data_IF_682674590072
#
_entry.id   IF_682674590072
#
_cell.length_a   1.000
_cell.length_b   1.000
_cell.length_c   1.000
_cell.angle_alpha   90.00
_cell.angle_beta   90.00
_cell.angle_gamma   90.00
#
_symmetry.space_group_name_H-M   'P 1'
#
loop_
_entity.id
_entity.type
_entity.pdbx_description
1 polymer ?
#
# COMPACT_ATOMS: atom_id res chain seq x y z
N UNK A 1 6.51 5.10 25.45
CA UNK A 1 6.01 6.05 24.99
C UNK A 1 4.92 4.86 24.09
N UNK A 2 4.07 5.13 23.46
CA UNK A 2 3.41 4.50 21.93
C UNK A 2 4.36 3.68 21.08
N UNK A 3 4.14 2.60 20.71
CA UNK A 3 4.99 2.46 19.14
C UNK A 3 3.81 2.26 18.60
N UNK A 4 4.64 3.62 17.29
CA UNK A 4 3.96 3.93 15.85
C UNK A 4 4.44 3.48 14.86
N UNK A 5 5.25 2.48 15.22
CA UNK A 5 6.66 2.54 13.90
C UNK A 5 5.79 2.13 12.58
N UNK A 6 4.75 1.46 12.07
CA UNK A 6 3.99 1.67 11.28
C UNK A 6 3.17 2.52 10.66
N UNK A 7 2.74 3.58 11.43
CA UNK A 7 2.40 4.49 11.09
C UNK A 7 3.23 5.75 10.65
N UNK A 8 4.65 6.00 11.21
CA UNK A 8 5.55 6.43 10.87
C UNK A 8 6.12 5.82 9.34
N UNK A 9 6.62 4.65 9.64
CA UNK A 9 7.34 4.11 7.92
C UNK A 9 6.47 4.00 6.55
N UNK A 10 4.95 3.61 7.14
CA UNK A 10 3.93 3.74 6.19
C UNK A 10 3.42 5.14 5.64
N UNK A 11 3.72 5.90 6.62
CA UNK A 11 3.03 7.38 6.58
C UNK A 11 1.82 7.52 5.55
N UNK A 12 0.55 6.30 5.77
CA UNK A 12 -0.44 5.99 5.55
C UNK A 12 -1.58 6.70 5.76
N UNK A 13 -1.35 8.07 6.55
CA UNK A 13 -2.81 9.25 7.09
C UNK A 13 -3.34 10.08 5.83
N UNK A 14 -4.35 10.02 5.66
CA UNK A 14 -5.39 10.06 6.44
C UNK A 14 -5.97 8.37 6.08
N UNK A 15 -5.44 8.02 4.56
CA UNK A 15 -5.67 6.54 4.14
C UNK A 15 -4.75 6.45 3.06
N UNK A 16 -4.26 4.95 2.58
CA UNK A 16 -3.33 4.68 1.92
C UNK A 16 -3.40 2.94 1.71
N UNK A 17 -3.25 2.58 0.67
CA UNK A 17 -2.95 0.68 0.21
C UNK A 17 -1.64 0.80 -0.07
N UNK A 18 -1.33 -0.23 0.31
CA UNK A 18 0.32 -1.03 0.33
C UNK A 18 -0.03 -2.58 -0.03
N UNK A 19 0.89 -2.69 -1.15
CA UNK A 19 0.66 -4.23 -1.30
C UNK A 19 2.27 -5.02 -1.31
N UNK A 20 2.62 -5.32 -0.17
CA UNK A 20 4.06 -6.19 -0.06
C UNK A 20 4.50 -7.54 -0.25
N UNK A 21 5.21 -8.28 -1.18
CA UNK A 21 5.37 -9.69 -0.99
C UNK A 21 7.18 -9.75 -0.81
N UNK A 22 7.45 -10.62 0.21
CA UNK A 22 8.53 -10.87 0.39
C UNK A 22 9.42 -9.48 0.44
N UNK A 23 9.13 -8.83 1.48
CA UNK A 23 9.71 -7.90 2.22
C UNK A 23 9.85 -6.44 1.11
N UNK A 24 9.28 -6.57 -0.32
CA UNK A 24 9.63 -5.38 -0.96
C UNK A 24 7.84 -4.81 -0.95
N UNK A 25 7.99 -3.58 -1.61
CA UNK A 25 6.67 -3.16 -1.98
C UNK A 25 6.33 -3.05 -3.19
N UNK A 26 5.60 -3.68 -3.60
CA UNK A 26 4.80 -3.82 -4.90
C UNK A 26 4.10 -3.11 -5.58
N UNK A 27 3.15 -2.39 -4.39
CA UNK A 27 2.23 -1.08 -4.95
C UNK A 27 2.19 -0.18 -3.45
N UNK A 28 2.36 0.95 -4.14
CA UNK A 28 2.24 2.17 -3.25
C UNK A 28 1.27 3.44 -3.72
N UNK A 29 -0.36 2.68 -2.93
CA UNK A 29 -0.70 4.18 -3.73
C UNK A 29 -0.61 5.75 -3.37
N UNK A 30 -1.59 6.38 -4.19
CA UNK A 30 -1.24 7.70 -3.64
C UNK A 30 -1.82 8.41 -2.59
N UNK A 31 -1.29 9.81 -1.80
CA UNK A 31 -1.68 10.03 -0.72
C UNK A 31 -3.35 10.24 -0.83
N UNK A 32 -4.12 9.88 0.20
CA UNK A 32 -5.60 9.65 0.49
C UNK A 32 -5.79 11.31 0.73
N UNK A 33 -7.35 11.86 0.86
CA UNK A 33 -8.34 11.27 0.20
C UNK A 33 -8.12 11.32 -1.47
N UNK A 34 -7.87 11.82 -2.00
CA UNK A 34 -8.21 12.32 -3.46
C UNK A 34 -7.35 11.32 -4.52
N UNK A 35 -6.62 10.48 -3.94
CA UNK A 35 -5.51 9.43 -4.65
C UNK A 35 -5.46 7.94 -4.39
N UNK A 36 -6.69 7.84 -3.44
CA UNK A 36 -7.24 6.41 -2.55
C UNK A 36 -7.83 6.02 -3.86
N UNK A 37 -7.52 4.67 -4.74
CA UNK A 37 -8.01 4.40 -5.68
C UNK A 37 -7.88 2.68 -5.39
N UNK A 38 -8.91 1.88 -4.93
CA UNK A 38 -8.83 0.64 -4.62
C UNK A 38 -8.77 -0.18 -5.86
N UNK A 39 -8.66 0.09 -6.96
CA UNK A 39 -9.34 -0.23 -8.21
C UNK A 39 -7.69 -1.04 -8.60
N UNK A 40 -6.85 0.79 -8.41
CA UNK A 40 -5.34 0.51 -9.20
C UNK A 40 -4.59 -0.41 -8.09
N UNK A 41 -4.96 -0.54 -7.09
CA UNK A 41 -4.33 -1.76 -6.35
C UNK A 41 -4.68 -3.22 -6.62
N UNK A 42 -6.24 -3.00 -6.85
CA UNK A 42 -6.66 -4.67 -6.97
C UNK A 42 -5.81 -4.90 -8.10
N UNK A 43 -5.52 -4.03 -9.43
CA UNK A 43 -5.20 -4.46 -10.55
C UNK A 43 -3.82 -4.85 -10.48
N UNK A 44 -2.81 -4.41 -9.68
CA UNK A 44 -1.11 -4.52 -9.12
C UNK A 44 -0.88 -5.81 -8.09
N UNK A 45 -2.45 -6.10 -7.16
CA UNK A 45 -2.17 -7.25 -6.94
C UNK A 45 -2.47 -8.54 -7.79
N UNK A 46 -3.52 -8.16 -8.52
CA UNK A 46 -3.67 -9.68 -9.82
C UNK A 46 -2.51 -9.53 -10.49
N UNK A 47 -1.88 -8.72 -10.92
CA UNK A 47 -0.67 -8.66 -11.61
C UNK A 47 0.23 -9.60 -11.00
N UNK A 48 0.44 -9.28 -9.45
CA UNK A 48 1.34 -9.74 -8.74
C UNK A 48 1.88 -11.40 -8.78
N UNK A 49 0.40 -11.34 -8.73
CA UNK A 49 -0.27 -13.25 -8.42
C UNK A 49 -0.16 -13.80 -9.42
N UNK A 50 -0.24 -12.88 -10.69
CA UNK A 50 -0.25 -13.76 -12.10
C UNK A 50 1.49 -14.02 -12.52
N UNK A 51 2.54 -13.02 -11.66
CA UNK A 51 3.66 -13.85 -12.17
C UNK A 51 3.91 -14.71 -11.45
N UNK A 52 4.50 -15.89 -12.25
CA UNK A 52 4.83 -17.41 -12.18
C UNK A 52 6.24 -17.41 -10.91
#
# INVERSE_FOLDING_TARGET
GMDNAAAEVFAAWPERIYILNKGKIHYKGGPGPYEFNPEEAKESLMQLLNTP
#
